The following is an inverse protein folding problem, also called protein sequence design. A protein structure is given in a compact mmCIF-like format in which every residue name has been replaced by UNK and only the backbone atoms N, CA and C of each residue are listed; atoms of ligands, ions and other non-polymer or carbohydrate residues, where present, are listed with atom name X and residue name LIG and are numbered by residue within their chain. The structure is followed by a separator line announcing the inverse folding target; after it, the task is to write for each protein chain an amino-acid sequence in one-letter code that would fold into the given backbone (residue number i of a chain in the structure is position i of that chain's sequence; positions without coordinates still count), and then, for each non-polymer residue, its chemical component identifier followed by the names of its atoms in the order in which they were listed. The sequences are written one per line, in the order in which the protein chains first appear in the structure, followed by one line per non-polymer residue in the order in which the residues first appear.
data_IF_468443592340
#
_entry.id   IF_468443592340
#
_cell.length_a   1.000
_cell.length_b   1.000
_cell.length_c   1.000
_cell.angle_alpha   90.00
_cell.angle_beta   90.00
_cell.angle_gamma   90.00
#
_symmetry.space_group_name_H-M   'P 1'
#
loop_
_entity.id
_entity.type
_entity.pdbx_description
1 polymer ?
#
# COMPACT_ATOMS: atom_id res chain seq x y z
N UNK A 1 -58.02 -28.67 -9.34
CA UNK A 1 -56.54 -28.18 -9.97
C UNK A 1 -56.69 -27.07 -10.57
N UNK A 2 -56.96 -25.82 -10.90
CA UNK A 2 -56.36 -24.76 -11.43
C UNK A 2 -55.85 -23.90 -10.30
N UNK A 3 -56.04 -23.94 -9.07
CA UNK A 3 -55.12 -23.20 -7.99
C UNK A 3 -53.63 -23.63 -7.76
N UNK A 4 -53.64 -25.19 -7.71
CA UNK A 4 -52.24 -25.65 -7.54
C UNK A 4 -51.37 -25.86 -8.71
N UNK A 5 -51.79 -25.53 -9.81
CA UNK A 5 -51.10 -24.91 -10.97
C UNK A 5 -50.38 -23.46 -11.15
N UNK A 6 -51.11 -22.58 -10.15
CA UNK A 6 -50.82 -20.97 -10.35
C UNK A 6 -49.92 -20.93 -9.35
N UNK A 7 -50.23 -22.34 -7.91
CA UNK A 7 -49.10 -22.22 -6.88
C UNK A 7 -47.38 -22.36 -7.40
N UNK A 8 -47.87 -23.34 -8.27
CA UNK A 8 -46.33 -24.39 -8.87
C UNK A 8 -45.88 -23.41 -10.21
N UNK A 9 -46.27 -22.62 -10.68
CA UNK A 9 -46.34 -21.61 -11.56
C UNK A 9 -45.22 -20.16 -10.83
N UNK A 10 -46.31 -19.92 -9.55
CA UNK A 10 -45.50 -19.18 -8.79
C UNK A 10 -44.05 -19.08 -8.08
N UNK A 11 -44.18 -20.75 -7.58
CA UNK A 11 -42.80 -21.12 -7.33
C UNK A 11 -41.56 -21.23 -8.20
N UNK A 12 -42.18 -21.49 -9.21
CA UNK A 12 -41.14 -21.63 -10.72
C UNK A 12 -41.01 -19.97 -10.92
N UNK A 13 -41.61 -19.08 -10.89
CA UNK A 13 -41.06 -17.98 -11.44
C UNK A 13 -40.13 -16.83 -9.95
N UNK A 14 -40.09 -17.51 -8.60
CA UNK A 14 -39.36 -16.87 -7.52
C UNK A 14 -38.28 -17.92 -7.58
N UNK A 15 -38.21 -19.08 -8.06
CA UNK A 15 -37.23 -19.84 -8.31
C UNK A 15 -35.99 -19.41 -9.49
N UNK A 16 -36.77 -18.38 -10.93
CA UNK A 16 -35.95 -18.04 -11.97
C UNK A 16 -35.59 -16.84 -11.53
N UNK A 17 -35.75 -15.75 -9.79
CA UNK A 17 -35.09 -15.29 -9.38
C UNK A 17 -33.87 -14.74 -9.04
N UNK A 18 -33.24 -16.03 -8.72
CA UNK A 18 -31.95 -16.10 -8.47
C UNK A 18 -31.15 -16.75 -10.07
N UNK A 19 -31.25 -15.31 -10.30
CA UNK A 19 -29.79 -14.98 -11.94
C UNK A 19 -28.76 -15.68 -11.08
N UNK A 20 -28.33 -16.62 -11.60
CA UNK A 20 -27.34 -16.59 -11.64
C UNK A 20 -26.71 -15.75 -12.70
N UNK A 21 -26.23 -14.71 -12.40
CA UNK A 21 -25.51 -14.16 -12.83
C UNK A 21 -24.49 -14.86 -13.89
N UNK A 22 -24.45 -14.26 -15.68
CA UNK A 22 -24.17 -15.35 -16.68
C UNK A 22 -22.32 -15.42 -15.99
N UNK A 23 -22.04 -16.58 -16.14
CA UNK A 23 -20.44 -16.44 -15.66
C UNK A 23 -19.89 -15.31 -16.61
N UNK A 24 -19.06 -14.76 -16.00
CA UNK A 24 -18.56 -13.72 -16.90
C UNK A 24 -18.40 -14.39 -18.00
N UNK A 25 -17.91 -13.68 -19.24
CA UNK A 25 -17.39 -13.92 -20.54
C UNK A 25 -15.77 -13.89 -20.27
N UNK A 26 -15.26 -14.33 -19.81
CA UNK A 26 -13.42 -13.92 -19.97
C UNK A 26 -13.57 -14.07 -20.93
N UNK A 27 -13.08 -13.43 -21.58
CA UNK A 27 -11.88 -12.73 -23.03
C UNK A 27 -11.06 -14.12 -23.28
N UNK A 28 -11.09 -14.66 -24.44
CA UNK A 28 -10.38 -16.15 -24.93
C UNK A 28 -9.15 -16.08 -24.50
N UNK A 29 -8.65 -16.85 -23.92
CA UNK A 29 -7.44 -17.15 -22.71
C UNK A 29 -5.80 -16.43 -23.94
N UNK A 30 -6.13 -16.21 -24.71
CA UNK A 30 -4.46 -16.39 -25.49
C UNK A 30 -3.81 -15.03 -26.34
N UNK A 31 -5.07 -14.02 -26.95
CA UNK A 31 -5.12 -12.80 -27.93
C UNK A 31 -4.65 -11.79 -27.43
N UNK A 32 -5.80 -11.11 -26.62
CA UNK A 32 -6.68 -9.80 -26.13
C UNK A 32 -5.96 -9.41 -25.09
N UNK A 33 -5.27 -10.29 -24.00
CA UNK A 33 -5.57 -9.71 -22.53
C UNK A 33 -4.64 -8.37 -22.41
N UNK A 34 -5.45 -7.71 -21.79
CA UNK A 34 -4.26 -6.49 -21.65
C UNK A 34 -3.34 -6.40 -21.09
N UNK A 35 -2.18 -5.75 -21.07
CA UNK A 35 -0.60 -6.06 -20.65
C UNK A 35 -0.58 -4.91 -18.98
N UNK A 36 -0.47 -5.19 -18.08
CA UNK A 36 0.21 -3.97 -17.13
C UNK A 36 1.55 -4.86 -16.52
N UNK A 37 2.41 -3.70 -16.92
CA UNK A 37 3.78 -3.23 -16.87
C UNK A 37 4.17 -3.01 -15.44
N UNK A 38 4.19 -4.40 -14.27
CA UNK A 38 4.31 -4.14 -12.59
C UNK A 38 5.80 -4.32 -12.21
N UNK A 39 6.01 -3.12 -11.29
CA UNK A 39 7.26 -3.15 -10.95
C UNK A 39 7.02 -3.55 -9.38
N UNK A 40 7.20 -4.23 -8.40
CA UNK A 40 6.69 -5.14 -7.21
C UNK A 40 6.80 -3.86 -5.92
N UNK A 41 6.35 -3.62 -4.87
CA UNK A 41 6.86 -3.20 -3.50
C UNK A 41 8.08 -3.95 -3.28
N UNK A 42 7.95 -5.32 -3.24
CA UNK A 42 9.23 -6.07 -2.98
C UNK A 42 8.92 -7.25 -3.23
N UNK A 43 9.79 -8.40 -2.98
CA UNK A 43 9.28 -10.09 -4.11
C UNK A 43 8.68 -10.73 -2.70
N UNK A 44 7.96 -10.41 -1.86
CA UNK A 44 6.88 -10.85 -1.17
C UNK A 44 5.96 -11.67 -1.75
N UNK A 45 5.41 -12.96 -1.20
CA UNK A 45 4.49 -13.66 -1.91
C UNK A 45 3.11 -12.45 -2.35
N UNK A 46 2.68 -11.38 -0.95
CA UNK A 46 1.49 -10.54 -1.13
C UNK A 46 2.19 -9.33 -2.15
N UNK A 47 2.52 -9.15 -2.76
CA UNK A 47 3.09 -8.21 -3.55
C UNK A 47 3.51 -9.03 -5.01
N UNK A 48 4.30 -10.43 -5.20
CA UNK A 48 4.04 -10.66 -6.25
C UNK A 48 2.95 -11.74 -6.67
N UNK A 49 2.82 -12.85 -6.12
CA UNK A 49 1.92 -14.23 -6.84
C UNK A 49 0.51 -13.45 -6.08
N UNK A 50 0.18 -12.75 -4.69
CA UNK A 50 -1.19 -12.50 -4.48
C UNK A 50 -1.55 -11.59 -6.06
N UNK A 51 -0.82 -10.72 -6.27
CA UNK A 51 -1.11 -9.83 -7.28
C UNK A 51 -1.14 -10.35 -8.58
N UNK A 52 -0.37 -11.42 -8.96
CA UNK A 52 -0.49 -11.60 -10.16
C UNK A 52 -2.06 -12.74 -9.94
N UNK A 53 -1.93 -13.49 -9.05
CA UNK A 53 -3.52 -14.37 -8.91
C UNK A 53 -4.74 -13.19 -9.63
N UNK A 54 -4.71 -12.43 -9.05
CA UNK A 54 -5.81 -11.21 -8.77
C UNK A 54 -6.04 -10.59 -10.34
N UNK A 55 -4.98 -10.26 -10.97
CA UNK A 55 -4.43 -9.92 -12.27
C UNK A 55 -5.21 -10.91 -13.40
N UNK A 56 -4.59 -11.79 -13.41
CA UNK A 56 -5.16 -13.21 -13.97
C UNK A 56 -6.58 -13.68 -13.77
N UNK A 57 -7.57 -13.40 -12.92
CA UNK A 57 -8.41 -13.55 -12.32
C UNK A 57 -9.12 -12.48 -12.83
N UNK A 58 -8.79 -10.80 -13.40
CA UNK A 58 -10.00 -9.63 -14.02
C UNK A 58 -9.38 -9.88 -15.66
N UNK A 59 -8.97 -10.93 -15.70
CA UNK A 59 -8.47 -11.20 -17.26
C UNK A 59 -7.21 -10.50 -18.01
N UNK A 60 -6.36 -9.55 -16.98
CA UNK A 60 -5.28 -9.07 -16.87
C UNK A 60 -3.98 -9.92 -17.39
N UNK A 61 -2.81 -9.86 -17.75
CA UNK A 61 -1.25 -10.61 -17.49
C UNK A 61 -0.21 -9.33 -17.10
N UNK A 62 0.66 -10.06 -15.94
CA UNK A 62 1.26 -8.67 -15.23
C UNK A 62 2.74 -9.25 -15.94
N UNK A 63 3.15 -7.87 -16.89
CA UNK A 63 4.81 -8.13 -17.05
C UNK A 63 5.35 -7.66 -16.13
N UNK A 64 6.73 -8.37 -15.30
CA UNK A 64 7.07 -8.06 -14.38
C UNK A 64 8.71 -8.02 -14.68
N UNK A 65 9.70 -6.94 -13.98
CA UNK A 65 11.44 -7.02 -14.06
C UNK A 65 11.84 -8.75 -13.43
N UNK A 66 12.72 -9.27 -14.10
CA UNK A 66 13.29 -10.18 -13.45
C UNK A 66 13.36 -9.95 -11.76
N UNK A 67 13.24 -10.83 -11.29
CA UNK A 67 13.01 -11.21 -9.67
C UNK A 67 14.16 -10.62 -9.19
N UNK A 68 15.61 -10.75 -9.44
CA UNK A 68 17.23 -9.95 -9.04
C UNK A 68 17.04 -8.89 -9.10
N UNK A 69 16.13 -8.35 -10.14
CA UNK A 69 15.68 -6.66 -10.21
C UNK A 69 15.45 -6.02 -8.66
N UNK A 70 14.31 -6.11 -8.39
CA UNK A 70 14.01 -6.19 -7.58
C UNK A 70 13.84 -6.90 -5.98
N UNK A 71 14.54 -8.35 -5.94
CA UNK A 71 14.92 -8.68 -4.39
C UNK A 71 15.55 -8.19 -3.29
N UNK A 72 15.03 -8.42 -2.20
CA UNK A 72 15.44 -7.31 -0.96
C UNK A 72 15.87 -8.42 -0.48
N UNK A 73 17.68 -8.88 0.39
CA UNK A 73 18.12 -9.98 0.72
C UNK A 73 18.66 -9.04 1.98
N UNK A 74 17.97 -9.59 3.17
CA UNK A 74 18.59 -9.51 4.68
C UNK A 74 20.06 -9.49 4.97
N UNK A 75 20.91 -9.05 5.87
CA UNK A 75 22.48 -9.12 6.19
C UNK A 75 22.98 -10.50 5.90
N UNK A 76 21.88 -11.43 6.97
CA UNK A 76 22.31 -13.03 6.76
C UNK A 76 21.74 -13.59 5.66
N UNK A 77 21.25 -13.25 4.98
CA UNK A 77 20.99 -14.29 3.47
C UNK A 77 21.55 -13.66 2.18
N UNK A 78 22.22 -12.81 2.11
CA UNK A 78 23.19 -12.46 1.34
C UNK A 78 23.99 -13.82 0.87
N UNK A 79 24.62 -14.14 1.59
CA UNK A 79 26.09 -15.33 1.57
C UNK A 79 25.43 -16.32 1.01
N UNK A 80 23.82 -16.82 1.36
CA UNK A 80 23.32 -17.81 1.07
C UNK A 80 23.04 -17.56 -0.13
N UNK A 81 21.90 -16.78 -0.93
CA UNK A 81 21.97 -16.35 -1.77
C UNK A 81 22.72 -16.19 -3.34
N UNK A 82 23.70 -15.89 -3.01
CA UNK A 82 25.05 -15.63 -3.50
C UNK A 82 25.65 -17.39 -3.74
N UNK A 83 25.94 -17.66 -2.91
CA UNK A 83 26.35 -19.14 -2.72
C UNK A 83 25.50 -20.21 -4.16
N UNK A 84 23.95 -20.03 -3.60
CA UNK A 84 23.43 -20.96 -4.50
C UNK A 84 23.12 -20.51 -5.81
N UNK A 85 23.51 -19.26 -5.90
CA UNK A 85 23.40 -18.77 -7.75
C UNK A 85 24.45 -19.10 -8.25
N UNK A 86 25.77 -19.20 -7.64
CA UNK A 86 26.97 -19.61 -8.22
C UNK A 86 27.58 -17.82 -8.35
N UNK A 87 27.59 -17.34 -7.40
CA UNK A 87 27.66 -15.89 -7.83
C UNK A 87 28.73 -15.57 -6.27
N UNK A 88 29.93 -14.58 -6.87
CA UNK A 88 30.88 -14.38 -5.70
C UNK A 88 30.35 -12.94 -4.86
N UNK A 89 30.33 -13.12 -3.29
CA UNK A 89 29.87 -12.35 -2.66
C UNK A 89 30.81 -10.79 -2.82
N UNK A 90 30.25 -9.65 -3.14
CA UNK A 90 30.82 -8.76 -2.58
C UNK A 90 30.40 -7.77 -1.66
N UNK A 91 29.51 -7.83 -0.96
CA UNK A 91 28.96 -6.99 0.52
C UNK A 91 28.26 -8.47 1.64
N UNK A 92 28.54 -7.87 2.67
CA UNK A 92 27.87 -8.82 3.46
C UNK A 92 26.94 -8.00 4.29
N UNK A 93 26.64 -7.04 4.03
CA UNK A 93 25.43 -6.25 3.96
C UNK A 93 23.75 -6.26 3.05
N UNK A 94 22.78 -6.31 3.90
CA UNK A 94 21.65 -6.23 3.12
C UNK A 94 21.62 -6.40 1.25
N UNK A 95 21.17 -7.03 0.64
CA UNK A 95 20.64 -5.77 -0.87
C UNK A 95 19.09 -5.94 -0.97
N UNK A 96 19.06 -4.17 -1.77
CA UNK A 96 17.73 -4.10 -2.40
C UNK A 96 18.17 -4.45 -3.93
N UNK A 97 16.81 -4.11 -4.59
CA UNK A 97 16.42 -3.88 -6.20
C UNK A 97 17.61 -2.86 -6.77
N UNK A 98 17.61 -2.41 -7.86
CA UNK A 98 18.10 -2.06 -8.56
C UNK A 98 17.32 -0.87 -8.98
N UNK A 99 17.64 0.42 -9.00
CA UNK A 99 16.76 1.71 -9.21
C UNK A 99 16.88 1.88 -10.86
N UNK A 100 18.09 1.90 -11.12
CA UNK A 100 18.66 2.50 -12.40
C UNK A 100 18.06 1.36 -13.49
N UNK A 101 18.44 0.15 -13.22
CA UNK A 101 17.78 -1.39 -13.82
C UNK A 101 16.11 -0.95 -14.25
N UNK A 102 15.76 -0.90 -12.73
CA UNK A 102 14.20 -0.89 -13.52
C UNK A 102 13.58 0.23 -14.09
N UNK A 103 14.06 1.75 -13.59
CA UNK A 103 13.90 2.89 -14.65
C UNK A 103 13.98 2.44 -16.30
N UNK A 104 15.10 1.73 -16.76
CA UNK A 104 15.78 1.26 -18.12
C UNK A 104 14.24 0.50 -18.50
N UNK A 105 13.92 -0.63 -17.63
CA UNK A 105 12.94 -2.02 -17.73
C UNK A 105 11.38 -0.95 -18.22
N UNK A 106 10.92 -0.08 -17.26
CA UNK A 106 9.76 0.31 -17.28
C UNK A 106 9.66 1.37 -18.68
N UNK A 107 10.85 2.13 -19.48
CA UNK A 107 11.19 2.41 -20.50
C UNK A 107 10.87 1.83 -21.79
N UNK A 108 11.82 0.54 -21.75
CA UNK A 108 11.55 -0.53 -22.62
C UNK A 108 10.01 -1.43 -22.78
N UNK A 109 9.56 -1.28 -21.32
CA UNK A 109 7.78 -1.44 -21.39
C UNK A 109 6.93 -0.67 -22.43
N UNK A 110 7.21 0.69 -22.43
CA UNK A 110 6.91 1.85 -22.99
C UNK A 110 7.18 1.79 -24.48
N UNK A 111 8.45 1.36 -24.59
CA UNK A 111 9.15 1.23 -26.22
C UNK A 111 8.56 0.01 -26.65
N UNK A 112 7.71 -0.68 -26.14
CA UNK A 112 7.09 -1.64 -26.43
C UNK A 112 5.36 -1.81 -26.64
N UNK A 113 4.92 -0.68 -25.90
CA UNK A 113 3.53 -0.39 -26.28
C UNK A 113 2.84 -0.65 -25.65
N UNK A 114 3.19 -1.30 -23.90
CA UNK A 114 2.77 -1.24 -22.98
C UNK A 114 1.71 0.49 -22.69
N UNK A 115 0.65 0.03 -22.29
CA UNK A 115 -0.37 1.42 -21.63
C UNK A 115 -0.71 1.15 -20.78
N UNK A 116 -0.36 0.56 -19.68
CA UNK A 116 -0.73 0.14 -18.34
C UNK A 116 0.51 0.18 -16.99
N UNK A 117 0.68 1.22 -16.77
CA UNK A 117 1.60 0.66 -15.63
C UNK A 117 1.19 0.81 -14.09
N UNK A 118 1.75 -0.55 -13.10
CA UNK A 118 1.88 -0.26 -11.91
C UNK A 118 2.73 -0.06 -11.11
N UNK A 119 3.32 0.88 -10.61
CA UNK A 119 4.99 1.27 -10.23
C UNK A 119 4.85 1.72 -8.93
N UNK A 120 5.46 0.77 -7.96
CA UNK A 120 5.71 0.88 -7.09
C UNK A 120 7.26 1.71 -6.66
N UNK A 121 6.47 2.86 -6.09
CA UNK A 121 7.49 4.16 -5.82
C UNK A 121 8.56 3.45 -4.87
N UNK A 122 8.62 3.18 -3.94
CA UNK A 122 9.95 2.25 -3.03
C UNK A 122 10.65 1.67 -3.69
N UNK A 123 10.16 0.70 -4.98
CA UNK A 123 11.10 0.13 -5.63
C UNK A 123 11.94 0.78 -6.55
N UNK A 124 11.47 1.88 -7.60
CA UNK A 124 11.82 2.41 -8.19
C UNK A 124 12.55 3.85 -7.48
N UNK A 125 12.46 3.87 -6.45
CA UNK A 125 13.60 5.25 -6.22
C UNK A 125 14.52 4.40 -4.97
N UNK A 126 14.25 3.89 -4.12
CA UNK A 126 15.35 3.21 -3.32
C UNK A 126 15.51 1.64 -3.83
N UNK A 127 15.12 0.75 -4.17
CA UNK A 127 15.31 -0.86 -4.32
C UNK A 127 14.32 -1.20 -3.60
N UNK A 128 13.07 -0.79 -2.65
CA UNK A 128 12.05 -2.10 -2.34
C UNK A 128 11.99 -1.03 -0.76
N UNK A 129 10.72 -1.63 -0.29
CA UNK A 129 10.16 -1.33 0.96
C UNK A 129 11.21 -1.00 2.49
N UNK A 130 12.09 -2.11 2.28
CA UNK A 130 12.85 -2.05 3.30
C UNK A 130 14.21 -1.27 2.97
N UNK A 131 14.58 -1.05 1.89
CA UNK A 131 15.49 0.33 1.48
C UNK A 131 14.89 1.67 1.74
N UNK A 132 13.51 2.01 1.36
CA UNK A 132 13.34 3.07 1.57
C UNK A 132 13.18 3.85 2.95
N UNK A 133 13.27 2.58 3.98
CA UNK A 133 13.64 3.26 5.43
C UNK A 133 15.26 3.85 5.63
N UNK A 134 15.73 3.76 4.62
CA UNK A 134 17.59 4.15 4.74
C UNK A 134 17.11 5.31 3.43
N UNK A 135 15.97 5.86 3.53
CA UNK A 135 16.17 7.26 1.88
C UNK A 135 17.51 8.09 1.69
N UNK A 136 18.04 7.68 0.63
CA UNK A 136 19.01 8.36 0.66
C UNK A 136 18.41 9.36 -0.49
N UNK A 137 19.08 10.40 -1.18
CA UNK A 137 18.63 11.26 -2.08
C UNK A 137 18.91 10.70 -3.97
N UNK A 138 19.96 10.23 -4.45
CA UNK A 138 20.89 9.81 -4.92
C UNK A 138 20.95 8.28 -5.11
N UNK A 139 20.85 7.55 -6.35
CA UNK A 139 20.96 6.48 -6.39
C UNK A 139 22.08 6.10 -7.73
N UNK A 140 22.75 4.69 -8.00
CA UNK A 140 23.70 4.78 -8.64
C UNK A 140 23.22 4.35 -10.21
N UNK A 141 23.88 5.19 -11.17
CA UNK A 141 23.87 4.45 -12.84
C UNK A 141 24.94 4.81 -13.15
N UNK A 142 25.63 3.53 -13.81
CA UNK A 142 27.06 3.87 -14.72
C UNK A 142 28.18 4.21 -14.10
N UNK A 143 28.20 4.22 -12.44
CA UNK A 143 28.79 4.44 -11.87
C UNK A 143 29.09 5.58 -11.11
N UNK A 144 28.16 6.21 -11.32
CA UNK A 144 27.88 7.44 -10.77
C UNK A 144 26.56 7.99 -10.18
N UNK A 145 26.83 8.60 -9.29
CA UNK A 145 25.37 9.38 -8.38
C UNK A 145 24.24 9.91 -9.19
N UNK A 146 23.14 9.51 -9.79
CA UNK A 146 22.18 9.83 -9.96
C UNK A 146 21.28 10.64 -9.02
N UNK A 147 20.75 11.82 -8.72
CA UNK A 147 19.44 12.34 -8.06
C UNK A 147 18.04 11.68 -8.38
N UNK A 148 17.55 11.37 -7.48
CA UNK A 148 16.27 10.24 -7.33
C UNK A 148 14.91 11.50 -7.85
N UNK A 149 15.56 12.34 -7.44
CA UNK A 149 14.71 13.76 -7.91
C UNK A 149 14.52 13.75 -9.69
N UNK A 150 15.71 13.86 -10.29
CA UNK A 150 16.15 14.06 -12.08
C UNK A 150 15.51 12.27 -12.74
N UNK A 151 15.35 11.50 -11.48
CA UNK A 151 15.09 9.65 -12.54
C UNK A 151 13.58 10.18 -12.48
N UNK A 152 13.20 10.53 -10.97
CA UNK A 152 11.18 10.60 -10.79
C UNK A 152 10.87 11.22 -11.95
N UNK A 153 11.54 12.70 -12.42
CA UNK A 153 11.25 13.66 -12.95
C UNK A 153 11.07 13.11 -14.48
N UNK A 154 12.30 12.47 -14.93
CA UNK A 154 12.55 11.81 -16.31
C UNK A 154 11.58 10.84 -16.34
N UNK A 155 11.26 9.42 -15.42
CA UNK A 155 10.82 8.63 -15.38
C UNK A 155 8.91 8.83 -15.83
N UNK A 156 8.40 9.97 -14.95
CA UNK A 156 6.93 10.25 -15.42
C UNK A 156 6.59 11.40 -16.58
N UNK A 157 7.87 12.18 -16.57
CA UNK A 157 7.60 12.87 -18.08
C UNK A 157 7.64 11.10 -19.20
N UNK A 158 8.56 11.11 -19.35
CA UNK A 158 8.80 9.79 -20.52
C UNK A 158 7.23 9.34 -20.65
N UNK A 159 6.62 8.63 -19.75
CA UNK A 159 5.49 7.86 -19.07
C UNK A 159 4.21 8.99 -20.20
N UNK A 160 4.05 10.55 -19.51
CA UNK A 160 3.33 11.52 -19.65
C UNK A 160 3.27 11.91 -21.58
N UNK A 161 4.03 11.54 -22.31
CA UNK A 161 4.07 11.66 -23.78
C UNK A 161 3.19 10.88 -24.17
N UNK A 162 2.39 9.58 -23.79
CA UNK A 162 1.83 8.77 -24.65
C UNK A 162 0.43 9.02 -23.46
N UNK A 163 -0.55 9.56 -24.26
CA UNK A 163 -1.69 9.60 -24.08
C UNK A 163 -2.97 8.71 -23.68
N UNK A 164 -2.33 7.70 -24.20
CA UNK A 164 -3.00 6.35 -23.65
C UNK A 164 -2.96 6.09 -22.37
N UNK A 165 -1.36 6.13 -21.85
CA UNK A 165 -0.80 5.65 -20.77
C UNK A 165 -2.05 5.83 -19.33
N UNK A 166 -2.19 4.52 -18.49
CA UNK A 166 -2.73 4.31 -17.57
C UNK A 166 -1.88 4.42 -16.41
N UNK A 167 -1.32 4.97 -15.38
CA UNK A 167 -0.19 4.37 -14.98
C UNK A 167 -0.47 5.12 -13.06
N UNK A 168 -0.28 4.06 -11.99
CA UNK A 168 -0.45 4.08 -10.88
C UNK A 168 0.82 3.86 -10.44
N UNK A 169 1.07 4.80 -9.52
CA UNK A 169 2.37 5.17 -8.72
C UNK A 169 1.67 4.62 -7.22
N UNK A 170 2.59 3.68 -6.75
CA UNK A 170 2.20 3.13 -5.26
C UNK A 170 3.72 3.79 -3.89
N UNK A 171 3.30 4.25 -3.62
CA UNK A 171 4.47 4.87 -2.82
C UNK A 171 4.07 4.55 -0.80
N UNK A 172 5.20 5.29 -0.09
CA UNK A 172 4.54 4.95 1.44
C UNK A 172 4.80 5.81 2.18
N UNK A 173 4.52 5.74 3.41
CA UNK A 173 4.74 6.75 4.16
C UNK A 173 5.64 5.92 5.24
N UNK A 174 7.00 5.84 5.77
CA UNK A 174 7.84 5.83 6.20
C UNK A 174 7.04 4.69 7.49
N UNK A 175 7.38 3.54 8.00
CA UNK A 175 7.15 3.26 9.42
C UNK A 175 7.88 3.98 10.50
N UNK A 176 7.96 3.30 11.56
CA UNK A 176 8.58 4.33 12.95
C UNK A 176 9.97 3.58 13.28
N UNK A 177 10.29 2.91 12.30
CA UNK A 177 11.70 2.05 12.93
C UNK A 177 12.26 1.63 11.66
N UNK A 178 13.71 1.55 11.19
CA UNK A 178 14.47 0.78 10.21
C UNK A 178 14.64 -0.91 10.48
N UNK A 179 14.33 -1.50 9.50
CA UNK A 179 14.18 -2.99 10.03
C UNK A 179 15.57 -3.36 10.40
N UNK A 180 15.21 -4.54 11.21
CA UNK A 180 16.35 -5.20 11.84
C UNK A 180 16.98 -6.54 10.85
N UNK A 181 18.44 -6.41 10.73
CA UNK A 181 19.19 -7.16 9.87
C UNK A 181 18.96 -7.07 8.20
N UNK A 182 19.17 -5.62 8.67
CA UNK A 182 19.24 -4.59 6.79
C UNK A 182 20.41 -3.48 7.16
N UNK A 183 21.16 -3.40 6.47
CA UNK A 183 22.74 -2.68 6.63
C UNK A 183 22.77 -2.36 8.20
N UNK A 184 22.86 -3.55 8.80
CA UNK A 184 23.39 -3.63 10.53
C UNK A 184 22.58 -3.39 10.79
N UNK A 185 21.14 -3.37 10.73
CA UNK A 185 20.28 -2.66 11.70
C UNK A 185 20.03 -3.78 12.96
N UNK A 186 20.11 -3.03 14.36
CA UNK A 186 19.71 -4.27 15.14
C UNK A 186 18.98 -3.95 15.92
N UNK A 187 17.96 -4.99 16.97
CA UNK A 187 16.73 -5.03 17.75
C UNK A 187 16.99 -3.72 18.84
N UNK A 188 18.22 -3.34 19.36
CA UNK A 188 18.20 -2.23 19.92
C UNK A 188 18.17 -1.07 19.59
N UNK A 189 18.57 -0.68 18.00
CA UNK A 189 18.33 -0.01 16.99
C UNK A 189 16.77 0.19 16.87
N UNK A 190 16.21 -0.57 16.08
CA UNK A 190 14.78 -0.52 16.02
C UNK A 190 13.91 -0.21 17.21
N UNK A 191 14.08 -0.68 18.46
CA UNK A 191 13.57 -0.92 19.57
C UNK A 191 13.47 0.77 19.80
N UNK A 192 14.93 1.71 19.68
CA UNK A 192 14.71 2.97 20.23
C UNK A 192 14.73 3.74 18.90
N UNK A 193 14.15 3.41 17.73
CA UNK A 193 13.56 4.37 17.07
C UNK A 193 12.40 4.40 16.80
N UNK A 194 11.80 3.11 17.30
CA UNK A 194 10.34 2.96 17.52
C UNK A 194 10.27 3.54 18.66
N UNK A 195 10.38 3.83 19.83
CA UNK A 195 10.11 5.13 20.94
C UNK A 195 10.27 5.92 20.66
N UNK A 196 11.16 6.31 19.98
CA UNK A 196 11.17 8.03 19.22
C UNK A 196 9.67 8.49 17.96
N UNK A 197 9.76 7.30 17.21
CA UNK A 197 8.84 7.24 16.11
C UNK A 197 7.47 7.02 16.66
N UNK A 198 7.23 6.27 18.36
CA UNK A 198 5.30 6.54 18.49
C UNK A 198 5.25 7.56 19.56
N UNK A 199 6.45 8.29 20.00
CA UNK A 199 6.44 9.18 20.97
C UNK A 199 5.23 10.13 20.05
N UNK A 200 3.84 11.44 20.86
CA UNK A 200 3.36 12.46 20.58
C UNK A 200 4.36 13.61 19.87
N UNK A 201 3.67 13.99 19.16
CA UNK A 201 4.07 14.88 17.86
C UNK A 201 3.51 16.30 18.02
N UNK A 202 3.54 17.35 18.09
CA UNK A 202 3.14 18.68 17.77
C UNK A 202 2.67 18.89 16.49
N UNK A 203 1.31 19.04 16.55
CA UNK A 203 0.48 19.24 15.46
C UNK A 203 0.45 20.19 14.80
N UNK A 204 1.10 19.98 13.06
CA UNK A 204 1.08 21.25 12.46
C UNK A 204 -0.03 21.38 11.81
N UNK A 205 -0.28 22.90 10.80
CA UNK A 205 -1.41 22.98 10.44
C UNK A 205 -1.56 23.81 9.18
N UNK A 206 -2.35 23.98 8.29
CA UNK A 206 -2.18 25.22 6.77
C UNK A 206 -0.64 25.51 6.55
N UNK A 207 -0.07 26.87 6.65
CA UNK A 207 1.05 27.26 6.28
C UNK A 207 2.46 26.97 7.15
N UNK A 208 2.15 25.79 8.04
CA UNK A 208 2.74 25.30 9.02
C UNK A 208 3.66 23.79 8.54
N UNK A 209 2.52 23.50 7.85
CA UNK A 209 3.26 22.32 7.36
C UNK A 209 4.26 22.25 6.05
N UNK A 210 5.37 22.27 6.29
CA UNK A 210 6.45 22.80 5.27
C UNK A 210 6.95 21.47 5.83
N UNK A 211 8.23 21.49 5.18
CA UNK A 211 9.64 20.35 5.12
C UNK A 211 10.13 20.85 6.49
N UNK A 212 10.89 21.51 6.79
CA UNK A 212 11.51 22.23 7.38
C UNK A 212 11.16 22.18 9.11
N UNK A 213 9.47 22.83 9.07
CA UNK A 213 8.51 23.07 10.40
C UNK A 213 8.45 21.13 10.65
N UNK A 214 8.15 20.05 9.77
CA UNK A 214 7.89 18.86 10.09
C UNK A 214 9.57 18.09 10.56
N UNK A 215 10.46 18.56 9.84
CA UNK A 215 11.86 18.11 10.15
C UNK A 215 12.04 18.56 11.27
N UNK A 216 12.07 19.61 12.61
CA UNK A 216 11.95 20.34 13.07
C UNK A 216 11.12 19.39 14.50
N UNK A 217 9.81 18.82 13.88
CA UNK A 217 8.95 18.25 14.55
C UNK A 217 9.42 16.44 15.59
N UNK A 218 10.62 15.89 14.54
CA UNK A 218 11.25 14.83 14.47
C UNK A 218 11.97 14.79 15.99
N UNK A 219 12.77 16.10 16.10
CA UNK A 219 13.75 16.09 17.44
C UNK A 219 12.92 16.48 18.81
N UNK A 220 12.08 16.60 18.76
CA UNK A 220 11.14 16.66 20.28
C UNK A 220 9.98 15.87 20.22
N UNK A 221 9.21 15.95 21.43
CA UNK A 221 8.04 15.16 21.44
C UNK A 221 6.78 16.59 21.29
N UNK A 222 5.79 16.30 21.26
CA UNK A 222 4.21 17.16 21.55
C UNK A 222 4.53 18.31 23.01
N UNK A 223 5.29 17.86 24.11
CA UNK A 223 5.43 18.34 25.01
C UNK A 223 7.11 19.37 24.74
N UNK A 224 7.40 19.20 23.86
CA UNK A 224 9.30 19.89 23.68
C UNK A 224 10.03 19.23 24.54
N UNK A 225 10.10 17.94 24.55
CA UNK A 225 11.17 17.15 25.50
C UNK A 225 11.92 16.49 24.52
N UNK A 226 13.16 16.94 24.75
CA UNK A 226 14.27 16.25 23.43
C UNK A 226 14.13 14.37 23.07
N UNK A 227 13.92 13.96 22.58
CA UNK A 227 13.66 12.49 22.06
C UNK A 227 14.90 12.31 21.67
N UNK A 228 16.09 12.80 21.15
CA UNK A 228 17.18 12.29 20.53
C UNK A 228 18.59 12.95 21.75
N UNK A 229 17.97 12.67 22.60
CA UNK A 229 18.96 12.65 23.74
C UNK A 229 19.72 11.58 24.42
N UNK A 230 20.54 11.07 23.80
CA UNK A 230 21.39 9.75 24.17
C UNK A 230 22.33 10.14 24.65
N UNK A 231 22.75 9.06 25.70
CA UNK A 231 24.10 8.98 26.25
C UNK A 231 25.40 8.93 25.36
N UNK A 232 24.62 7.33 24.64
CA UNK A 232 25.85 6.51 23.56
C UNK A 232 25.63 7.35 22.41
N UNK A 233 27.03 8.28 21.90
CA UNK A 233 26.92 8.78 20.23
C UNK A 233 26.43 8.05 19.30
N UNK A 234 27.20 6.67 19.35
CA UNK A 234 26.56 5.85 18.44
C UNK A 234 24.94 5.64 17.71
N UNK A 235 24.10 5.86 19.07
CA UNK A 235 23.00 5.66 18.91
C UNK A 235 22.51 6.91 18.33
N UNK A 236 22.81 8.02 19.24
CA UNK A 236 22.37 9.46 18.98
C UNK A 236 22.90 9.54 17.24
N UNK A 237 23.92 9.01 16.53
CA UNK A 237 23.86 9.81 15.44
C UNK A 237 23.00 8.74 14.40
N UNK A 238 22.62 7.56 14.83
CA UNK A 238 21.98 6.41 13.81
C UNK A 238 20.58 7.26 13.99
N UNK A 239 20.24 8.04 15.26
CA UNK A 239 18.83 8.40 15.57
C UNK A 239 18.92 10.43 14.16
N UNK A 240 20.14 10.75 14.26
CA UNK A 240 20.31 11.71 13.57
C UNK A 240 20.38 11.42 11.80
N UNK A 241 20.85 9.78 11.53
CA UNK A 241 20.75 9.62 10.57
C UNK A 241 19.10 8.76 9.85
N UNK A 242 17.96 8.27 10.99
CA UNK A 242 16.94 8.18 10.93
C UNK A 242 16.17 9.36 10.80
N UNK A 243 16.29 10.38 11.43
CA UNK A 243 15.19 11.29 10.74
C UNK A 243 15.67 11.83 9.64
N UNK A 244 17.04 12.40 9.03
CA UNK A 244 17.61 12.20 7.95
C UNK A 244 16.81 11.96 6.83
N UNK A 245 17.02 10.53 7.28
CA UNK A 245 15.95 9.34 6.11
C UNK A 245 14.74 10.04 5.81
N UNK A 246 13.95 9.84 6.90
CA UNK A 246 12.70 9.99 7.15
C UNK A 246 11.92 11.43 5.95
N UNK A 247 12.59 12.37 6.08
CA UNK A 247 12.94 13.85 5.59
C UNK A 247 13.25 13.40 3.96
N UNK A 248 14.67 12.53 3.94
CA UNK A 248 14.52 12.89 2.21
C UNK A 248 13.25 12.06 1.76
N UNK A 249 12.73 11.02 2.36
CA UNK A 249 11.78 9.99 1.63
C UNK A 249 10.56 11.00 1.55
N UNK A 250 9.98 11.87 2.44
CA UNK A 250 8.79 12.73 2.73
C UNK A 250 9.25 13.76 1.44
N UNK A 251 10.30 14.22 1.17
CA UNK A 251 10.38 15.38 0.35
C UNK A 251 10.75 14.72 -1.30
N UNK A 252 11.22 13.44 -1.05
CA UNK A 252 10.50 13.08 -2.81
C UNK A 252 9.16 12.06 -2.61
N UNK A 253 8.92 11.76 -1.67
CA UNK A 253 6.73 11.96 -2.02
C UNK A 253 6.32 12.91 -2.68
N UNK A 254 6.75 14.11 -1.55
CA UNK A 254 6.16 15.78 -1.77
C UNK A 254 6.58 15.94 -3.69
N UNK A 255 7.96 15.69 -3.70
CA UNK A 255 8.25 16.21 -5.33
C UNK A 255 6.84 15.50 -6.23
N UNK A 256 7.06 13.52 -6.06
CA UNK A 256 6.06 12.98 -6.65
C UNK A 256 4.78 13.53 -6.54
N UNK A 257 4.15 13.82 -5.67
CA UNK A 257 2.76 14.33 -5.84
C UNK A 257 3.05 15.48 -6.80
N UNK A 258 3.89 16.57 -6.72
CA UNK A 258 3.65 17.66 -7.30
C UNK A 258 3.96 17.72 -9.17
N UNK A 259 4.93 16.73 -9.25
CA UNK A 259 5.20 16.47 -10.64
C UNK A 259 4.24 15.98 -11.65
N UNK A 260 3.23 15.06 -10.46
CA UNK A 260 1.94 14.49 -11.13
C UNK A 260 0.74 15.26 -11.49
N UNK A 261 0.97 16.09 -10.50
CA UNK A 261 -0.22 17.21 -10.27
C UNK A 261 -0.13 17.67 -11.41
N UNK A 262 1.47 18.29 -12.07
CA UNK A 262 1.84 18.93 -13.45
C UNK A 262 1.99 18.25 -14.43
N UNK A 263 2.17 16.86 -15.11
CA UNK A 263 1.84 16.50 -16.26
C UNK A 263 1.12 15.14 -16.43
N UNK A 264 0.73 14.68 -14.93
CA UNK A 264 0.17 13.23 -15.34
C UNK A 264 -2.02 13.51 -16.05
N UNK A 265 -2.66 14.57 -15.15
CA UNK A 265 -3.49 14.79 -15.60
C UNK A 265 -4.50 13.72 -14.66
N UNK A 266 -5.34 13.18 -15.51
CA UNK A 266 -6.44 12.08 -15.15
C UNK A 266 -5.91 10.72 -15.40
N UNK A 267 -4.70 10.55 -15.75
CA UNK A 267 -4.41 8.85 -16.20
C UNK A 267 -3.17 8.61 -14.97
N UNK A 268 -2.58 9.64 -14.19
CA UNK A 268 -1.86 9.23 -13.15
C UNK A 268 -2.50 9.37 -11.70
N UNK A 269 -2.39 7.89 -11.56
CA UNK A 269 -3.13 8.08 -9.56
C UNK A 269 -2.27 7.57 -9.11
N UNK A 270 -2.38 8.48 -7.53
CA UNK A 270 -1.41 7.90 -6.73
C UNK A 270 -1.73 7.06 -5.38
N UNK A 271 -1.69 6.67 -4.97
CA UNK A 271 -1.55 5.64 -3.70
C UNK A 271 -0.99 5.71 -2.78
N UNK A 272 -0.59 6.08 -1.52
CA UNK A 272 0.27 6.25 -0.51
C UNK A 272 -0.70 5.19 0.25
N UNK A 273 0.52 3.92 0.85
CA UNK A 273 0.48 2.86 2.00
C UNK A 273 0.53 3.71 3.40
N UNK A 274 0.19 3.32 4.63
CA UNK A 274 0.80 3.79 5.64
C UNK A 274 1.65 2.32 6.22
N UNK A 275 2.40 2.69 6.52
CA UNK A 275 3.53 1.50 6.76
C UNK A 275 3.40 1.71 8.20
N UNK A 276 4.01 0.18 8.99
CA UNK A 276 4.10 0.78 10.15
C UNK A 276 3.89 1.54 11.15
N UNK A 277 2.46 1.91 12.34
CA UNK A 277 2.70 2.52 12.82
C UNK A 277 2.52 2.27 14.09
N UNK A 278 1.82 3.38 14.80
CA UNK A 278 1.25 3.12 16.39
C UNK A 278 0.10 4.07 16.84
N UNK A 279 -0.01 5.35 16.54
CA UNK A 279 -1.25 6.17 16.82
C UNK A 279 -1.16 7.30 15.75
N UNK A 280 -1.94 8.26 15.49
CA UNK A 280 -2.41 9.15 14.88
C UNK A 280 -1.52 10.58 14.81
N UNK A 281 -1.00 10.40 16.66
CA UNK A 281 -0.25 11.67 17.29
C UNK A 281 1.73 10.80 16.86
N UNK A 282 1.59 10.01 15.91
CA UNK A 282 3.08 9.36 16.36
C UNK A 282 3.86 10.38 14.97
N UNK A 283 5.08 10.19 14.64
CA UNK A 283 5.79 10.89 13.83
C UNK A 283 5.69 10.92 12.44
N UNK A 284 4.25 10.07 12.06
CA UNK A 284 3.80 10.26 10.64
C UNK A 284 2.82 11.00 11.01
N UNK A 285 2.52 11.87 11.92
CA UNK A 285 0.82 12.63 12.01
C UNK A 285 1.02 13.92 11.10
N UNK A 286 2.72 14.45 11.18
CA UNK A 286 2.75 15.88 10.08
C UNK A 286 3.08 15.14 8.75
N UNK A 287 3.73 14.04 8.59
CA UNK A 287 4.22 13.65 7.15
C UNK A 287 2.75 13.33 6.38
N UNK A 288 1.87 12.80 6.99
CA UNK A 288 0.65 12.27 6.57
C UNK A 288 -0.24 13.89 6.37
N UNK A 289 -0.18 14.64 6.94
CA UNK A 289 -1.17 16.09 6.79
C UNK A 289 -0.62 16.51 5.86
N UNK A 290 1.27 16.43 5.68
CA UNK A 290 1.75 17.57 4.58
C UNK A 290 1.44 16.69 3.16
N UNK A 291 1.46 15.31 2.98
CA UNK A 291 1.33 14.86 1.85
C UNK A 291 -0.22 14.98 1.06
N UNK A 292 -0.79 14.85 2.24
CA UNK A 292 -2.73 14.72 2.19
C UNK A 292 -3.25 16.53 1.46
N UNK A 293 -2.37 17.52 2.22
CA UNK A 293 -2.77 18.67 1.63
C UNK A 293 -1.89 19.01 0.17
N UNK A 294 -1.97 18.01 -0.60
CA UNK A 294 -1.00 17.71 -1.69
C UNK A 294 -1.65 16.82 -2.57
N UNK A 295 -2.50 15.57 -2.03
CA UNK A 295 -3.27 15.60 -3.08
C UNK A 295 -4.24 15.65 -3.74
N UNK A 296 -3.79 15.21 -5.28
CA UNK A 296 -5.45 15.86 -5.94
C UNK A 296 -6.40 14.73 -6.21
N UNK A 297 -7.32 15.31 -6.38
CA UNK A 297 -9.31 14.88 -6.31
C UNK A 297 -8.85 13.05 -6.86
N UNK A 298 -8.83 12.19 -6.43
CA UNK A 298 -8.90 10.58 -6.77
C UNK A 298 -7.46 9.75 -6.32
N UNK A 299 -6.71 10.83 -5.92
CA UNK A 299 -5.11 10.25 -5.34
C UNK A 299 -5.92 9.99 -3.75
N UNK A 300 -5.02 9.00 -3.01
CA UNK A 300 -5.29 8.59 -1.93
C UNK A 300 -4.29 8.56 -0.79
N UNK A 301 -4.20 8.58 0.51
CA UNK A 301 -3.83 8.06 1.06
C UNK A 301 -4.86 6.86 2.28
N UNK A 302 -4.03 5.53 2.02
CA UNK A 302 -4.50 4.38 3.07
C UNK A 302 -4.13 3.89 3.80
N UNK A 303 -4.48 3.11 5.07
CA UNK A 303 -3.58 2.04 6.24
C UNK A 303 -3.29 1.19 5.32
N UNK A 304 -1.83 0.66 5.53
CA UNK A 304 -1.06 -0.50 5.21
C UNK A 304 -0.49 -0.19 3.76
N UNK A 305 0.23 -0.62 3.25
CA UNK A 305 0.84 -0.70 2.10
C UNK A 305 1.49 -1.90 1.55
N UNK A 306 0.97 -3.27 1.97
CA UNK A 306 1.32 -4.31 1.02
C UNK A 306 0.19 -5.03 0.37
N UNK A 307 -0.52 -4.04 0.30
CA UNK A 307 -1.98 -4.59 -0.48
C UNK A 307 -2.34 -3.36 -1.68
N UNK A 308 -1.63 -2.52 -1.49
CA UNK A 308 -1.57 -1.47 -2.77
C UNK A 308 -1.64 -1.51 -3.98
N UNK A 309 -0.52 -2.89 -4.65
CA UNK A 309 -0.61 -3.23 -5.54
C UNK A 309 -2.36 -3.94 -6.07
N UNK A 310 -2.63 -4.66 -5.17
CA UNK A 310 -3.88 -5.62 -5.47
C UNK A 310 -5.01 -4.50 -5.25
N UNK A 311 -5.23 -3.48 -4.22
CA UNK A 311 -5.62 -1.97 -4.02
C UNK A 311 -5.78 -1.48 -6.01
N UNK A 312 -4.76 -1.13 -6.47
CA UNK A 312 -4.66 -0.23 -7.94
C UNK A 312 -5.27 -1.42 -8.90
N UNK A 313 -4.55 -2.39 -9.32
CA UNK A 313 -5.14 -3.35 -10.05
C UNK A 313 -6.62 -3.61 -10.00
N UNK A 314 -7.46 -3.95 -8.53
CA UNK A 314 -8.75 -3.44 -8.44
C UNK A 314 -9.65 -2.18 -9.05
N UNK A 315 -9.02 -1.79 -8.48
CA UNK A 315 -9.69 -0.17 -8.53
C UNK A 315 -9.66 -0.36 -10.76
N UNK A 316 -8.31 -0.31 -11.08
CA UNK A 316 -8.04 -0.42 -12.60
C UNK A 316 -9.26 -1.06 -13.09
N UNK A 317 -9.47 -2.29 -12.52
CA UNK A 317 -10.74 -3.01 -13.23
C UNK A 317 -12.12 -2.97 -13.41
N UNK A 318 -11.92 -1.83 -12.36
CA UNK A 318 -13.61 -1.05 -11.40
C UNK A 318 -13.55 -0.47 -12.62
N UNK A 319 -12.90 0.68 -13.00
CA UNK A 319 -13.03 1.83 -13.62
C UNK A 319 -12.82 1.48 -15.01
N UNK A 320 -12.74 0.46 -15.78
CA UNK A 320 -12.53 -0.20 -16.81
C UNK A 320 -14.17 -1.13 -17.59
N UNK A 321 -14.57 -1.19 -16.56
CA UNK A 321 -15.85 -2.12 -16.32
C UNK A 321 -17.18 -1.34 -15.88
N UNK A 322 -16.96 0.28 -15.78
CA UNK A 322 -17.64 0.95 -15.37
C UNK A 322 -18.25 1.17 -14.17
N UNK A 323 -18.02 0.70 -13.12
CA UNK A 323 -18.43 0.45 -11.67
C UNK A 323 -18.68 1.57 -11.17
N UNK A 324 -19.46 1.82 -10.40
CA UNK A 324 -20.92 2.90 -10.25
C UNK A 324 -20.93 2.92 -8.58
N UNK A 325 -20.04 1.79 -7.92
CA UNK A 325 -20.45 2.29 -6.42
C UNK A 325 -21.58 0.76 -6.03
N UNK A 326 -21.51 0.18 -4.65
CA UNK A 326 -22.76 -0.30 -4.37
C UNK A 326 -22.90 0.14 -3.06
N UNK A 327 -24.26 -0.40 -2.45
CA UNK A 327 -24.32 -0.44 -0.92
C UNK A 327 -23.60 -1.46 0.16
N UNK A 328 -22.90 -1.28 0.75
CA UNK A 328 -22.75 -1.94 1.81
C UNK A 328 -23.42 -2.14 3.40
N UNK A 329 -23.77 -3.60 3.48
CA UNK A 329 -23.57 -3.44 5.58
C UNK A 329 -22.62 -4.37 6.32
N UNK A 330 -22.28 -3.42 6.73
CA UNK A 330 -20.77 -3.31 7.84
C UNK A 330 -21.32 -4.23 9.17
N UNK A 331 -20.75 -5.58 9.12
CA UNK A 331 -21.06 -5.47 10.73
C UNK A 331 -19.80 -6.34 11.47
N UNK A 332 -19.80 -5.43 12.91
CA UNK A 332 -18.42 -6.13 13.70
C UNK A 332 -18.60 -6.76 14.88
N UNK A 333 -17.90 -7.66 14.74
CA UNK A 333 -17.86 -8.96 15.68
C UNK A 333 -16.83 -9.55 16.66
N UNK A 334 -16.49 -9.07 17.71
CA UNK A 334 -15.39 -9.03 18.79
C UNK A 334 -15.70 -7.92 19.77
N UNK A 335 -16.11 -7.01 19.44
CA UNK A 335 -16.30 -5.59 20.11
C UNK A 335 -15.04 -5.33 20.88
N UNK A 336 -14.13 -5.35 19.58
CA UNK A 336 -12.48 -4.41 19.70
C UNK A 336 -12.32 -3.42 18.06
N UNK A 337 -13.37 -3.00 18.06
CA UNK A 337 -13.22 -2.41 16.38
C UNK A 337 -12.77 -1.14 16.33
N UNK A 338 -13.31 -0.52 17.91
CA UNK A 338 -12.91 1.04 18.11
C UNK A 338 -11.94 1.64 18.41
N UNK A 339 -10.78 0.34 18.06
CA UNK A 339 -9.37 0.40 18.58
C UNK A 339 -8.68 -0.08 17.41
N UNK A 340 -7.42 0.37 17.51
CA UNK A 340 -6.71 -0.50 16.22
C UNK A 340 -6.28 -2.05 16.48
N UNK A 341 -6.71 -3.05 15.45
CA UNK A 341 -6.79 -4.23 15.71
C UNK A 341 -5.25 -4.17 15.21
N UNK A 342 -4.01 -4.49 15.74
CA UNK A 342 -3.08 -3.93 16.13
C UNK A 342 -2.25 -3.39 16.65
N UNK A 343 -0.79 -3.59 17.36
CA UNK A 343 0.27 -2.58 17.71
C UNK A 343 0.93 -1.22 16.86
N UNK A 344 0.43 -1.82 15.14
CA UNK A 344 1.09 -1.27 14.29
C UNK A 344 -0.03 -0.35 12.93
N UNK A 345 -0.94 -0.39 14.00
CA UNK A 345 -2.39 0.44 12.89
C UNK A 345 -2.00 1.80 13.48
N UNK A 346 -2.02 2.83 12.24
CA UNK A 346 -2.29 4.27 12.77
C UNK A 346 -3.73 4.52 13.18
N UNK A 347 -4.65 3.84 13.09
CA UNK A 347 -6.56 4.26 13.42
C UNK A 347 -7.07 3.44 13.93
N UNK A 348 -8.17 3.25 14.59
CA UNK A 348 -9.63 2.32 14.75
C UNK A 348 -9.81 1.73 14.07
N UNK A 349 -9.98 0.10 14.00
CA UNK A 349 -10.41 -1.00 12.85
C UNK A 349 -11.61 0.07 12.07
N UNK A 350 -12.20 0.74 12.74
CA UNK A 350 -13.76 1.07 12.09
C UNK A 350 -13.68 2.15 11.24
N UNK A 351 -12.39 2.99 10.86
CA UNK A 351 -11.87 4.06 9.97
C UNK A 351 -10.57 3.39 9.60
N UNK A 352 -10.12 2.46 8.99
CA UNK A 352 -9.46 1.80 8.12
C UNK A 352 -10.64 0.74 7.63
N UNK A 353 -11.04 0.63 7.85
CA UNK A 353 -12.58 -0.29 6.75
C UNK A 353 -13.30 1.00 6.64
N UNK A 354 -14.04 1.84 7.19
CA UNK A 354 -14.26 3.12 6.16
C UNK A 354 -13.48 3.42 5.18
N UNK A 355 -12.21 3.88 5.52
CA UNK A 355 -11.22 4.28 4.05
C UNK A 355 -11.26 3.69 3.12
N UNK A 356 -11.50 2.05 3.02
CA UNK A 356 -11.67 1.40 2.08
C UNK A 356 -12.52 1.27 1.47
N UNK A 357 -13.21 1.31 1.82
CA UNK A 357 -15.05 1.01 1.39
C UNK A 357 -15.54 2.18 0.62
N UNK A 358 -14.42 3.51 1.46
CA UNK A 358 -15.10 4.77 0.21
C UNK A 358 -13.69 4.44 -1.01
N UNK A 359 -12.61 4.49 -0.63
CA UNK A 359 -11.83 3.98 -2.09
C UNK A 359 -12.31 2.94 -3.40
N UNK A 360 -13.09 2.08 -3.01
CA UNK A 360 -13.57 1.23 -3.73
C UNK A 360 -15.02 1.48 -3.95
N UNK A 361 -16.16 2.94 -3.62
CA UNK A 361 -17.01 3.35 -3.77
C UNK A 361 -18.20 2.80 -3.06
N UNK A 362 -17.76 2.16 -2.29
CA UNK A 362 -19.11 1.46 -1.24
C UNK A 362 -19.61 2.50 -0.66
N UNK A 363 -20.70 2.67 -0.21
CA UNK A 363 -21.48 3.19 0.87
C UNK A 363 -22.31 2.52 2.19
N UNK A 364 -21.86 2.71 2.78
CA UNK A 364 -22.49 2.06 4.22
C UNK A 364 -23.81 2.58 4.32
N UNK A 365 -24.90 1.31 4.19
CA UNK A 365 -26.14 1.30 4.14
C UNK A 365 -26.79 0.33 5.54
N UNK A 366 -27.33 0.88 6.58
CA UNK A 366 -27.66 0.52 8.03
C UNK A 366 -28.60 -0.55 8.03
N UNK A 367 -29.74 -0.65 6.91
CA UNK A 367 -30.36 -1.60 6.63
C UNK A 367 -30.32 -2.59 6.03
N UNK A 368 -30.24 -3.80 6.61
CA UNK A 368 -29.52 -4.98 5.64
C UNK A 368 -30.16 -5.06 4.18
N UNK A 369 -31.26 -5.29 4.67
CA UNK A 369 -32.57 -5.38 3.33
C UNK A 369 -32.09 -4.43 2.24
N UNK A 370 -31.61 -3.51 2.48
CA UNK A 370 -31.10 -2.52 1.23
C UNK A 370 -29.80 -2.97 0.29
N UNK A 371 -28.91 -3.22 1.39
CA UNK A 371 -27.47 -3.92 1.08
C UNK A 371 -27.61 -4.47 0.01
N UNK A 372 -26.89 -4.39 -1.22
CA UNK A 372 -26.28 -5.65 -2.07
C UNK A 372 -24.82 -6.14 -1.84
N UNK A 373 -24.04 -5.54 -0.93
CA UNK A 373 -22.91 -7.05 -0.11
C UNK A 373 -23.16 -6.64 1.63
N UNK A 374 -22.24 -7.54 1.88
CA UNK A 374 -22.70 -7.50 4.01
C UNK A 374 -20.59 -8.16 3.82
N UNK A 375 -20.22 -6.98 4.58
CA UNK A 375 -18.74 -6.90 5.22
C UNK A 375 -19.13 -7.10 6.38
N UNK A 376 -18.77 -8.71 6.55
CA UNK A 376 -18.63 -9.14 8.13
C UNK A 376 -17.23 -8.59 8.94
N UNK A 377 -16.65 -8.32 9.76
CA UNK A 377 -15.63 -7.77 10.10
C UNK A 377 -15.12 -8.65 11.35
N UNK A 378 -13.97 -9.44 11.83
CA UNK A 378 -13.96 -10.06 12.75
C UNK A 378 -12.78 -9.60 13.36
N UNK A 379 -13.20 -9.08 14.96
CA UNK A 379 -12.23 -8.60 16.17
C UNK A 379 -11.55 -9.71 17.10
N UNK A 380 -11.15 -9.81 17.41
CA UNK A 380 -10.86 -10.66 18.88
C UNK A 380 -11.05 -9.91 19.95
N UNK A 381 -12.17 -10.91 20.75
CA UNK A 381 -12.75 -10.45 21.97
C UNK A 381 -11.62 -10.25 23.44
N UNK A 382 -12.01 -9.69 24.00
CA UNK A 382 -11.31 -9.05 25.46
C UNK A 382 -10.98 -10.14 25.83
N UNK A 383 -11.96 -11.16 26.14
CA UNK A 383 -11.54 -12.47 27.40
C UNK A 383 -12.61 -13.44 26.85
N UNK A 384 -11.96 -14.54 27.18
CA UNK A 384 -12.58 -15.89 26.57
C UNK A 384 -14.06 -15.95 27.08
N UNK A 385 -14.71 -15.50 27.48
CA UNK A 385 -16.17 -15.64 28.05
C UNK A 385 -16.84 -15.20 26.80
N UNK A 386 -16.50 -14.13 26.37
CA UNK A 386 -17.04 -13.58 24.92
C UNK A 386 -16.56 -14.10 24.05
N UNK A 387 -16.14 -14.61 23.80
CA UNK A 387 -15.26 -15.46 22.35
C UNK A 387 -16.43 -16.95 22.30
N UNK A 388 -17.44 -17.14 23.08
CA UNK A 388 -18.40 -18.05 22.84
C UNK A 388 -19.89 -17.49 22.21
N UNK A 389 -19.86 -16.66 23.05
CA UNK A 389 -21.05 -15.37 22.26
C UNK A 389 -21.17 -14.65 21.36
N UNK A 390 -19.87 -14.28 21.06
CA UNK A 390 -19.18 -14.02 19.22
C UNK A 390 -19.32 -14.92 18.58
N UNK A 391 -18.65 -16.60 18.37
CA UNK A 391 -19.11 -17.85 17.62
C UNK A 391 -20.86 -17.93 17.64
N UNK A 392 -21.23 -17.37 18.51
CA UNK A 392 -22.60 -17.70 18.14
C UNK A 392 -23.41 -17.06 17.43
N UNK A 393 -22.96 -15.33 17.79
CA UNK A 393 -23.74 -14.03 16.97
C UNK A 393 -23.31 -14.31 15.68
N UNK A 394 -22.16 -14.58 15.40
CA UNK A 394 -21.35 -15.04 14.10
C UNK A 394 -22.17 -15.83 13.31
N UNK A 395 -22.05 -16.62 13.83
CA UNK A 395 -22.71 -17.71 13.52
C UNK A 395 -24.28 -17.67 13.31
N UNK A 396 -25.07 -17.12 13.87
CA UNK A 396 -26.45 -16.69 13.67
C UNK A 396 -26.63 -15.77 12.75
N UNK A 397 -25.85 -14.92 12.33
CA UNK A 397 -25.81 -14.15 11.63
C UNK A 397 -24.88 -14.40 9.85
N UNK A 398 -24.36 -15.39 9.89
CA UNK A 398 -24.19 -15.90 8.52
C UNK A 398 -24.91 -17.01 7.92
N UNK A 399 -25.66 -17.59 8.90
CA UNK A 399 -26.82 -18.48 8.26
C UNK A 399 -28.17 -17.93 8.37
N UNK A 400 -28.43 -16.71 9.12
CA UNK A 400 -29.59 -15.54 8.12
C UNK A 400 -29.26 -15.12 6.77
N UNK A 401 -27.92 -14.22 7.34
CA UNK A 401 -27.36 -14.04 5.25
C UNK A 401 -27.16 -14.95 4.12
N UNK A 402 -27.06 -16.13 4.65
CA UNK A 402 -27.09 -17.13 3.38
C UNK A 402 -28.00 -18.01 3.15
N UNK A 403 -29.51 -17.82 4.03
CA UNK A 403 -30.99 -17.79 3.45
C UNK A 403 -31.51 -17.07 2.23
#
# INVERSE_FOLDING_TARGET
MKKRILAAALCLALLSGCGARPPLDLPDAESDRAVIAYVPLDDRPDNVGRVEYLAESLGYVLNMPEEWMFKTLLDGQVEDYYAENGLETRSWTGQSGYPALLYDWVLEQEAAGCDRYLLSMDQLLYGGLVASRLAETTTERDGKPWPLAELLESLLSALAEDPNNEVWLLDSVMRLAPTVGYAGGTLEYYNAMRTIGAAPRKTLTGDELTLENIRATYDTDADGHDLLCFEDNVMHDAALRYTEHRINKLTLSGELLETVSRIGGDRFHVLIGIDDSSSEDCIQKNEIAYLQARLRAGDVILSGVDDLAFKAVTKLYLSEVGWNGAQVNVQYFGGTEDRPACDYDYKPLTEIVAEHLDYFGLTVEDTPAFADLYVLVLTQPEDGAQKQQYIQELTATLNERLK
#
